data_IF_336548033672
#
_entry.id   IF_336548033672
#
_cell.length_a   1.000
_cell.length_b   1.000
_cell.length_c   1.000
_cell.angle_alpha   90.00
_cell.angle_beta   90.00
_cell.angle_gamma   90.00
#
_symmetry.space_group_name_H-M   'P 1'
#
loop_
_entity.id
_entity.type
_entity.pdbx_description
1 polymer ?
#
# COMPACT_ATOMS: atom_id res chain seq x y z
N UNK A 1 -8.17 -6.81 31.12
CA UNK A 1 -9.24 -7.66 30.96
C UNK A 1 -8.51 -9.38 30.28
N UNK A 2 -9.49 -9.94 30.34
CA UNK A 2 -9.19 -11.77 29.70
C UNK A 2 -9.28 -11.32 28.21
N UNK A 3 -8.95 -11.68 27.19
CA UNK A 3 -8.93 -11.03 25.95
C UNK A 3 -10.17 -12.58 25.28
N UNK A 4 -10.46 -13.30 26.30
CA UNK A 4 -11.62 -14.32 25.87
C UNK A 4 -12.75 -13.99 26.53
N UNK A 5 -12.54 -12.77 27.26
CA UNK A 5 -13.88 -12.33 27.62
C UNK A 5 -14.40 -11.30 26.74
N UNK A 6 -13.36 -10.57 25.85
CA UNK A 6 -13.75 -9.40 25.09
C UNK A 6 -13.52 -10.13 23.81
N UNK A 7 -13.27 -10.98 23.43
CA UNK A 7 -13.47 -11.70 22.16
C UNK A 7 -14.62 -11.78 21.25
N UNK A 8 -15.29 -11.40 20.18
CA UNK A 8 -16.18 -11.46 19.74
C UNK A 8 -16.33 -11.60 18.49
N UNK A 9 -17.83 -11.72 17.77
CA UNK A 9 -18.03 -11.60 16.42
C UNK A 9 -19.21 -10.00 15.78
N UNK A 10 -19.52 -10.91 14.80
CA UNK A 10 -19.91 -9.84 14.08
C UNK A 10 -21.62 -9.57 14.78
N UNK A 11 -21.78 -9.03 15.32
CA UNK A 11 -23.24 -9.14 16.47
C UNK A 11 -23.64 -7.99 16.88
N UNK A 12 -24.84 -7.65 16.45
CA UNK A 12 -25.90 -6.49 16.94
C UNK A 12 -25.24 -5.55 18.10
N UNK A 13 -24.70 -4.13 17.09
CA UNK A 13 -24.20 -3.40 17.80
C UNK A 13 -22.57 -3.04 17.99
N UNK A 14 -22.05 -4.40 17.14
CA UNK A 14 -20.34 -4.43 17.12
C UNK A 14 -19.96 -3.37 15.69
N UNK A 15 -21.00 -3.67 14.92
CA UNK A 15 -21.03 -3.17 13.44
C UNK A 15 -20.14 -4.49 12.68
N UNK A 16 -19.67 -3.97 11.61
CA UNK A 16 -18.95 -5.10 10.57
C UNK A 16 -17.78 -4.80 9.91
N UNK A 17 -16.45 -5.54 9.67
CA UNK A 17 -15.43 -4.79 9.18
C UNK A 17 -15.37 -4.93 7.68
N UNK A 18 -16.23 -5.88 6.76
CA UNK A 18 -16.66 -5.81 5.16
C UNK A 18 -17.86 -4.90 5.21
N UNK A 19 -18.38 -4.62 5.68
CA UNK A 19 -19.33 -3.65 5.77
C UNK A 19 -20.17 -2.82 6.70
N UNK A 20 -18.74 -1.75 6.86
CA UNK A 20 -19.15 -1.12 8.45
C UNK A 20 -19.46 0.39 8.46
N UNK A 21 -20.70 0.38 9.08
CA UNK A 21 -21.91 1.63 9.30
C UNK A 21 -21.68 2.30 10.39
N UNK A 22 -21.26 1.65 11.67
CA UNK A 22 -21.51 2.30 13.02
C UNK A 22 -19.87 2.61 13.34
N UNK A 23 -19.33 1.75 14.51
CA UNK A 23 -18.27 2.59 15.34
C UNK A 23 -16.81 1.91 14.65
N UNK A 24 -16.93 0.92 13.49
CA UNK A 24 -15.70 0.66 12.79
C UNK A 24 -15.36 1.30 11.87
N UNK A 25 -16.69 2.12 10.92
CA UNK A 25 -16.63 3.10 10.30
C UNK A 25 -16.50 4.57 10.75
N UNK A 26 -16.66 4.80 11.89
CA UNK A 26 -16.41 5.66 12.60
C UNK A 26 -14.97 5.91 12.92
N UNK A 27 -14.56 5.10 13.27
CA UNK A 27 -13.06 4.68 13.70
C UNK A 27 -11.93 5.05 12.40
N UNK A 28 -12.42 4.11 11.10
CA UNK A 28 -11.64 4.11 10.14
C UNK A 28 -11.88 5.98 9.21
N UNK A 29 -12.89 6.12 9.43
CA UNK A 29 -12.76 7.86 9.20
C UNK A 29 -12.42 8.78 10.41
N UNK A 30 -12.18 8.80 10.95
CA UNK A 30 -11.03 9.16 11.91
C UNK A 30 -9.50 8.78 11.72
N UNK A 31 -9.02 7.74 11.42
CA UNK A 31 -7.92 7.42 11.00
C UNK A 31 -7.76 8.08 9.83
N UNK A 32 -8.47 7.88 8.74
CA UNK A 32 -8.17 8.55 7.44
C UNK A 32 -8.13 10.18 7.76
N UNK A 33 -9.15 11.21 8.23
CA UNK A 33 -8.61 12.35 9.15
C UNK A 33 -6.79 12.56 9.24
N UNK A 34 -6.54 11.90 10.28
CA UNK A 34 -5.55 11.62 11.32
C UNK A 34 -4.53 11.64 10.26
N UNK A 35 -4.14 10.38 9.07
CA UNK A 35 -3.76 10.30 8.41
C UNK A 35 -3.57 10.91 6.87
N UNK A 36 -4.39 12.04 7.11
CA UNK A 36 -4.27 13.34 5.83
C UNK A 36 -4.94 12.23 4.76
N UNK A 37 -5.76 10.74 4.61
CA UNK A 37 -5.99 10.09 3.60
C UNK A 37 -7.62 10.32 3.08
N UNK A 38 -8.14 10.48 1.82
CA UNK A 38 -9.66 10.19 1.93
C UNK A 38 -10.45 9.38 2.07
N UNK A 39 -9.52 7.69 2.44
CA UNK A 39 -10.54 6.77 2.75
C UNK A 39 -9.15 5.56 3.50
N UNK A 40 -9.58 4.89 4.56
CA UNK A 40 -8.57 3.82 5.28
C UNK A 40 -9.61 2.78 5.76
N UNK A 41 -8.76 1.73 5.52
CA UNK A 41 -9.39 0.23 5.90
C UNK A 41 -8.67 -0.29 7.23
N UNK A 42 -8.87 -0.59 8.28
CA UNK A 42 -8.22 -1.65 9.24
C UNK A 42 -8.05 -3.02 8.54
N UNK A 43 -7.00 -3.32 8.65
CA UNK A 43 -6.54 -4.32 8.57
C UNK A 43 -5.86 -5.34 9.10
N UNK A 44 -6.50 -6.79 9.66
CA UNK A 44 -6.29 -7.76 10.70
C UNK A 44 -5.84 -9.02 9.84
N UNK A 45 -5.71 -9.28 8.85
CA UNK A 45 -4.03 -10.22 7.92
C UNK A 45 -3.29 -9.40 7.50
N UNK A 46 -2.60 -8.43 8.28
CA UNK A 46 -1.37 -7.66 8.17
C UNK A 46 -1.41 -7.00 6.77
N UNK A 47 -0.29 -6.69 6.49
CA UNK A 47 -0.30 -5.45 5.25
C UNK A 47 0.12 -6.83 4.22
N UNK A 48 0.23 -7.83 4.28
CA UNK A 48 0.38 -8.72 3.25
C UNK A 48 -1.29 -8.60 2.32
N UNK A 49 -2.09 -8.49 3.36
CA UNK A 49 -3.53 -8.25 2.52
C UNK A 49 -3.81 -7.49 2.04
N UNK A 50 -3.10 -6.03 2.49
CA UNK A 50 -3.27 -4.86 2.13
C UNK A 50 -2.52 -4.48 0.54
N UNK A 51 -1.17 -4.94 1.04
CA UNK A 51 -0.23 -5.07 -1.03
C UNK A 51 -1.24 -5.83 -1.88
N UNK A 52 -1.83 -7.37 -1.60
CA UNK A 52 -2.47 -7.70 -2.16
C UNK A 52 -4.03 -7.10 -2.91
N UNK A 53 -4.20 -6.70 -1.75
CA UNK A 53 -5.48 -5.53 -2.16
C UNK A 53 -5.20 -4.80 -3.27
N UNK A 54 -4.29 -3.91 -3.17
CA UNK A 54 -3.58 -2.76 -3.29
C UNK A 54 -3.50 -3.23 -4.86
N UNK A 55 -2.83 -4.12 -5.42
CA UNK A 55 -2.00 -4.21 -6.43
C UNK A 55 -3.05 -5.08 -7.16
N UNK A 56 -4.42 -5.76 -6.58
CA UNK A 56 -5.44 -5.93 -7.63
C UNK A 56 -6.31 -4.64 -7.85
N UNK A 57 -6.63 -4.31 -6.97
CA UNK A 57 -7.22 -3.05 -7.69
C UNK A 57 -6.74 -1.67 -8.14
N UNK A 58 -5.79 -2.01 -8.44
CA UNK A 58 -4.45 -0.77 -9.17
C UNK A 58 -4.07 -1.64 -10.52
N UNK A 59 -4.10 -3.12 -10.96
CA UNK A 59 -3.91 -3.46 -11.87
C UNK A 59 -5.37 -4.27 -12.33
N UNK A 60 -5.57 -4.81 -13.57
CA UNK A 60 -5.98 -5.77 -14.46
C UNK A 60 -5.14 -7.22 -14.55
N UNK A 61 -6.05 -8.28 -14.31
CA UNK A 61 -5.68 -9.62 -14.80
C UNK A 61 -4.63 -9.77 -16.13
N UNK A 62 -3.55 -9.96 -15.61
CA UNK A 62 -2.74 -9.99 -16.76
C UNK A 62 -2.09 -8.80 -17.86
N UNK A 63 -2.07 -8.02 -16.38
CA UNK A 63 -1.65 -6.57 -16.32
C UNK A 63 -0.17 -6.40 -16.36
N UNK A 64 0.61 -5.49 -16.65
CA UNK A 64 1.50 -4.91 -15.73
C UNK A 64 2.10 -4.09 -14.61
N UNK A 65 2.96 -4.44 -14.21
CA UNK A 65 3.35 -3.36 -12.87
C UNK A 65 4.90 -3.34 -12.98
N UNK A 66 5.12 -1.89 -12.56
CA UNK A 66 6.58 -1.54 -11.96
C UNK A 66 7.24 -1.65 -10.68
N UNK A 67 7.85 -2.20 -10.18
CA UNK A 67 7.72 -2.56 -8.89
C UNK A 67 9.49 -2.35 -8.36
N UNK A 68 9.57 -1.86 -7.33
CA UNK A 68 11.12 -2.69 -6.59
C UNK A 68 11.58 -3.83 -6.68
N UNK A 69 12.61 -4.13 -7.17
CA UNK A 69 13.66 -5.34 -6.56
C UNK A 69 13.19 -6.04 -5.43
N UNK A 70 13.33 -4.93 -4.29
CA UNK A 70 13.47 -5.29 -2.94
C UNK A 70 12.43 -5.32 -2.12
N UNK A 71 11.28 -5.72 -2.93
CA UNK A 71 9.55 -5.71 -2.52
C UNK A 71 9.52 -6.76 -1.53
N UNK A 72 8.79 -6.80 -0.50
CA UNK A 72 8.33 -8.04 0.18
C UNK A 72 7.74 -9.33 -0.28
N UNK A 73 8.07 -10.17 -0.33
CA UNK A 73 6.95 -11.24 -0.78
C UNK A 73 6.08 -11.28 -1.23
N UNK A 74 4.65 -10.42 -0.20
CA UNK A 74 3.32 -10.62 -0.94
C UNK A 74 3.33 -9.77 -2.34
N UNK A 75 4.55 -8.36 -2.63
CA UNK A 75 4.55 -8.33 -4.24
C UNK A 75 4.33 -8.89 -4.89
N UNK A 76 5.20 -9.70 -4.86
CA UNK A 76 5.67 -11.02 -5.79
C UNK A 76 4.53 -12.23 -5.84
N UNK A 77 3.59 -12.36 -4.36
CA UNK A 77 2.58 -13.09 -4.58
C UNK A 77 1.27 -12.75 -5.35
N UNK A 78 1.22 -11.43 -5.38
CA UNK A 78 0.26 -10.48 -6.15
C UNK A 78 0.45 -10.69 -7.49
N UNK A 79 1.61 -10.72 -7.77
CA UNK A 79 2.26 -10.44 -9.41
C UNK A 79 1.64 -12.01 -10.09
N UNK A 80 2.08 -12.52 -9.16
CA UNK A 80 2.28 -14.35 -9.83
C UNK A 80 0.23 -14.41 -9.64
N UNK A 81 -0.78 -13.84 -8.97
CA UNK A 81 -2.15 -14.95 -8.59
C UNK A 81 -2.73 -13.63 -9.54
N UNK A 82 -2.30 -12.38 -9.78
CA UNK A 82 -2.81 -11.38 -10.81
C UNK A 82 -2.50 -11.79 -12.50
N UNK A 83 -1.71 -12.02 -12.41
CA UNK A 83 -0.81 -12.95 -13.60
C UNK A 83 0.06 -11.77 -14.30
N UNK A 84 0.53 -10.70 -13.45
CA UNK A 84 1.17 -9.79 -14.12
C UNK A 84 2.40 -9.79 -14.90
N UNK A 85 2.08 -9.27 -15.98
CA UNK A 85 4.14 -9.35 -16.30
C UNK A 85 4.53 -8.17 -15.10
N UNK A 86 5.62 -8.18 -14.94
CA UNK A 86 6.82 -7.38 -13.71
C UNK A 86 8.06 -6.52 -14.63
N UNK A 87 7.91 -5.25 -14.43
CA UNK A 87 9.23 -4.46 -14.49
C UNK A 87 9.68 -4.24 -13.02
N UNK A 88 11.21 -4.78 -13.08
CA UNK A 88 11.97 -4.26 -11.90
C UNK A 88 12.53 -3.45 -12.08
N UNK A 89 12.56 -2.53 -10.61
CA UNK A 89 13.49 -1.10 -10.45
C UNK A 89 14.26 -1.44 -9.62
N UNK A 90 15.76 -1.67 -9.02
CA UNK A 90 16.57 -1.85 -8.94
C UNK A 90 17.29 -0.70 -7.77
N UNK A 91 17.21 -1.26 -6.81
CA UNK A 91 17.43 -0.04 -5.88
C UNK A 91 19.00 0.44 -5.84
N UNK A 92 19.49 1.90 -5.27
CA UNK A 92 20.95 2.02 -5.47
C UNK A 92 21.09 1.01 -3.99
N UNK A 93 22.52 0.68 -3.91
CA UNK A 93 23.35 0.03 -3.46
C UNK A 93 24.01 1.15 -2.32
N UNK A 94 24.01 0.88 -0.82
CA UNK A 94 24.64 1.60 0.34
C UNK A 94 25.68 0.70 0.90
N UNK A 95 27.07 0.96 -0.44
CA UNK A 95 28.05 -0.24 0.07
C UNK A 95 28.71 0.01 1.55
N UNK A 96 29.06 1.00 2.06
CA UNK A 96 29.65 1.71 2.96
C UNK A 96 28.40 0.39 4.46
N UNK A 97 27.54 0.33 3.98
CA UNK A 97 26.69 -0.46 4.64
C UNK A 97 26.04 -1.60 4.62
N UNK A 98 26.28 -2.04 3.18
CA UNK A 98 25.65 -3.48 2.46
C UNK A 98 24.43 -3.34 2.55
N UNK A 99 23.69 -2.38 2.72
CA UNK A 99 22.34 -2.62 2.07
C UNK A 99 21.54 -1.87 1.26
N UNK A 100 20.24 -2.35 0.80
CA UNK A 100 19.50 -1.22 -0.28
C UNK A 100 19.26 0.40 -0.04
N UNK A 101 19.33 0.70 -0.84
CA UNK A 101 19.38 2.12 -0.87
C UNK A 101 17.83 2.64 -1.47
N UNK A 102 16.92 3.71 -1.41
CA UNK A 102 16.09 4.08 -1.99
C UNK A 102 16.34 3.62 -3.92
N UNK A 103 14.53 3.65 -4.00
CA UNK A 103 14.42 4.12 -5.76
C UNK A 103 14.55 5.29 -6.06
N UNK A 104 15.29 5.72 -7.05
CA UNK A 104 15.62 6.52 -8.19
C UNK A 104 14.65 7.22 -8.78
N UNK A 105 13.94 8.32 -8.64
CA UNK A 105 12.88 9.10 -9.36
C UNK A 105 12.69 8.95 -10.92
N UNK A 106 14.32 9.04 -11.53
CA UNK A 106 15.04 8.91 -12.70
C UNK A 106 14.59 7.42 -13.46
N UNK A 107 14.92 6.34 -12.63
CA UNK A 107 14.53 5.10 -13.10
C UNK A 107 13.12 4.52 -13.17
N UNK A 108 12.20 5.59 -12.89
CA UNK A 108 11.00 4.72 -12.68
C UNK A 108 10.74 6.08 -13.73
N UNK A 109 10.85 7.12 -14.10
CA UNK A 109 10.95 7.83 -15.37
C UNK A 109 10.99 7.36 -16.36
N UNK A 110 12.29 7.06 -16.61
CA UNK A 110 12.64 6.21 -17.52
C UNK A 110 12.29 4.29 -17.57
N UNK A 111 11.28 4.00 -16.80
CA UNK A 111 10.96 2.97 -17.45
C UNK A 111 9.57 3.29 -17.60
N UNK A 112 8.68 4.28 -17.09
CA UNK A 112 8.05 4.66 -18.08
C UNK A 112 7.54 5.36 -19.22
N UNK A 113 8.83 6.10 -19.53
CA UNK A 113 9.13 7.01 -20.74
C UNK A 113 9.45 5.35 -21.89
N UNK A 114 10.02 4.30 -21.76
CA UNK A 114 10.29 3.19 -22.40
C UNK A 114 9.18 2.30 -22.84
N UNK A 115 8.11 2.58 -21.94
CA UNK A 115 6.59 1.48 -21.91
C UNK A 115 6.20 2.30 -22.67
N UNK A 116 5.97 3.73 -22.30
CA UNK A 116 4.90 4.84 -23.32
C UNK A 116 5.48 4.70 -24.77
N UNK A 117 6.79 4.79 -25.22
CA UNK A 117 7.28 5.06 -26.73
C UNK A 117 6.75 2.96 -26.88
N UNK A 118 6.94 2.22 -26.39
CA UNK A 118 6.63 0.96 -26.84
C UNK A 118 5.10 0.79 -27.28
N UNK A 119 4.60 1.04 -26.08
CA UNK A 119 2.81 1.23 -26.71
C UNK A 119 2.69 1.97 -27.58
N UNK A 120 3.45 3.22 -27.86
CA UNK A 120 3.38 4.09 -28.99
C UNK A 120 3.39 3.48 -30.34
N UNK A 121 4.64 2.77 -30.50
CA UNK A 121 5.69 2.53 -31.85
C UNK A 121 4.99 1.24 -32.39
N UNK A 122 4.14 0.39 -31.45
CA UNK A 122 3.56 -1.17 -31.55
C UNK A 122 2.53 -1.54 -31.88
N UNK A 123 1.94 -2.13 -32.68
CA UNK A 123 0.53 -2.83 -32.80
C UNK A 123 -0.06 -3.80 -32.63
N UNK A 124 1.10 -4.31 -31.40
CA UNK A 124 0.50 -5.76 -30.64
C UNK A 124 1.93 -6.27 -30.49
N UNK A 125 2.04 -7.16 -29.19
CA UNK A 125 2.68 -8.38 -29.18
C UNK A 125 1.99 -9.84 -30.14
N UNK A 126 2.94 -10.93 -30.49
CA UNK A 126 2.53 -12.03 -31.22
C UNK A 126 1.10 -12.38 -30.89
N UNK A 127 0.50 -11.77 -29.74
CA UNK A 127 -0.67 -12.20 -29.24
C UNK A 127 -1.50 -11.26 -29.37
N UNK A 128 -1.01 -9.90 -30.07
CA UNK A 128 -2.45 -8.82 -30.30
C UNK A 128 -2.39 -7.65 -29.34
N UNK A 129 -2.07 -8.02 -28.29
CA UNK A 129 -2.22 -7.00 -26.80
C UNK A 129 -1.35 -6.23 -26.43
N UNK A 130 -1.08 -5.27 -26.51
CA UNK A 130 0.13 -4.20 -25.58
C UNK A 130 -0.40 -4.26 -24.31
N UNK A 131 0.52 -4.48 -23.59
CA UNK A 131 0.29 -4.42 -22.24
C UNK A 131 0.79 -3.19 -21.37
N UNK A 132 0.14 -1.76 -21.09
CA UNK A 132 1.21 -0.76 -20.32
C UNK A 132 0.97 -1.02 -19.24
N UNK A 133 2.10 -0.11 -18.62
CA UNK A 133 2.47 0.07 -16.62
C UNK A 133 0.83 0.33 -16.11
N UNK A 134 0.39 -0.23 -15.39
CA UNK A 134 -0.61 0.11 -14.82
C UNK A 134 -0.64 1.02 -13.37
N UNK A 135 0.58 0.30 -12.65
CA UNK A 135 0.90 0.88 -11.25
C UNK A 135 2.18 0.88 -11.00
N UNK A 136 2.60 1.62 -9.83
CA UNK A 136 4.04 1.47 -9.71
C UNK A 136 3.87 1.27 -8.44
N UNK A 137 4.72 0.31 -7.71
CA UNK A 137 4.84 -0.22 -6.27
C UNK A 137 6.91 -0.03 -5.81
N UNK A 138 6.89 0.64 -5.04
CA UNK A 138 8.11 0.82 -4.14
C UNK A 138 7.53 0.39 -2.82
N UNK A 139 8.86 -0.04 -2.26
CA UNK A 139 8.78 -0.26 -0.37
C UNK A 139 9.81 1.13 -0.16
N UNK A 140 8.82 2.19 1.37
CA UNK A 140 9.69 3.09 1.77
C UNK A 140 8.93 3.63 2.78
N UNK A 141 9.49 4.00 4.07
CA UNK A 141 11.00 2.95 4.19
C UNK A 141 10.98 1.71 3.90
N UNK A 142 12.87 1.42 3.28
CA UNK A 142 13.13 -0.35 3.40
C UNK A 142 13.23 -0.71 5.01
N UNK A 143 13.56 -1.89 5.10
CA UNK A 143 13.65 -2.80 5.91
C UNK A 143 14.62 -1.83 6.92
N UNK A 144 15.73 -1.52 6.42
CA UNK A 144 16.42 -0.78 6.85
C UNK A 144 16.59 0.70 7.05
N UNK A 145 15.26 1.35 6.66
CA UNK A 145 15.36 2.28 7.25
C UNK A 145 15.46 3.75 6.05
N UNK A 146 15.37 3.18 5.22
CA UNK A 146 16.02 3.83 4.12
C UNK A 146 14.82 4.51 3.27
N UNK A 147 14.40 5.55 2.99
CA UNK A 147 13.65 6.48 2.11
C UNK A 147 14.00 6.90 1.11
N UNK A 148 12.68 6.34 0.41
CA UNK A 148 12.89 7.40 -1.06
C UNK A 148 12.76 8.41 -1.41
N UNK A 149 12.89 9.38 -2.30
CA UNK A 149 12.23 11.02 -2.81
C UNK A 149 10.90 10.30 -3.36
N UNK A 150 9.54 10.26 -2.19
CA UNK A 150 8.46 9.79 -2.94
C UNK A 150 7.87 10.91 -3.80
N UNK A 151 7.75 12.20 -3.31
CA UNK A 151 7.04 13.39 -4.11
C UNK A 151 7.91 13.16 -5.89
N UNK A 152 8.99 12.89 -5.60
CA UNK A 152 9.74 13.01 -6.88
C UNK A 152 8.98 11.59 -7.88
N UNK A 153 8.81 10.19 -7.30
CA UNK A 153 8.43 9.66 -7.84
C UNK A 153 7.16 9.38 -8.16
N UNK A 154 6.03 10.11 -6.94
CA UNK A 154 4.54 10.49 -7.70
C UNK A 154 4.87 11.39 -8.59
N UNK A 155 5.22 12.14 -8.79
CA UNK A 155 5.19 13.46 -10.14
C UNK A 155 5.43 12.52 -10.76
N UNK A 156 6.67 11.79 -10.89
CA UNK A 156 7.08 10.73 -12.28
C UNK A 156 5.83 9.62 -12.56
N UNK A 157 5.23 9.16 -11.77
CA UNK A 157 4.31 8.32 -11.97
C UNK A 157 2.72 8.94 -12.56
N UNK A 158 2.04 10.47 -12.18
CA UNK A 158 1.66 10.97 -12.31
C UNK A 158 1.40 11.51 -13.71
N UNK A 159 2.66 11.97 -14.15
CA UNK A 159 2.56 12.13 -15.70
C UNK A 159 2.15 11.38 -16.64
N UNK A 160 1.78 10.20 -16.03
CA UNK A 160 1.27 9.19 -17.20
C UNK A 160 0.13 8.46 -16.64
N UNK A 161 -0.38 9.41 -15.80
CA UNK A 161 -1.58 9.00 -15.06
C UNK A 161 -1.63 7.60 -14.33
N UNK A 162 -0.53 6.87 -13.56
CA UNK A 162 -0.58 5.93 -13.49
C UNK A 162 -0.81 6.06 -11.43
N UNK A 163 -0.72 5.54 -10.52
CA UNK A 163 -1.33 5.42 -9.64
C UNK A 163 0.09 4.89 -8.85
N UNK A 164 0.65 5.62 -7.91
CA UNK A 164 1.88 4.77 -7.08
C UNK A 164 1.41 4.26 -5.46
N UNK A 165 1.68 3.00 -6.00
CA UNK A 165 1.39 2.51 -4.47
C UNK A 165 2.63 1.97 -3.36
N UNK A 166 2.57 2.69 -2.04
CA UNK A 166 3.92 2.81 -1.09
C UNK A 166 3.68 1.31 -0.01
N UNK A 167 4.86 0.35 -0.15
CA UNK A 167 4.63 -0.28 0.88
C UNK A 167 5.08 0.07 2.18
N UNK A 168 4.86 0.90 2.98
CA UNK A 168 5.16 1.95 4.26
C UNK A 168 4.89 1.01 5.53
N UNK A 169 5.17 -0.21 5.39
CA UNK A 169 5.23 -1.54 6.48
C UNK A 169 6.16 -0.66 7.49
N UNK A 170 7.03 -0.07 7.34
CA UNK A 170 7.82 0.42 8.35
C UNK A 170 8.10 1.89 9.07
N UNK A 171 6.71 2.32 8.65
CA UNK A 171 6.80 3.99 8.67
C UNK A 171 5.19 4.16 9.33
N UNK A 172 4.60 3.42 9.82
CA UNK A 172 3.31 4.07 10.43
C UNK A 172 3.42 5.23 11.70
N UNK A 173 4.87 5.42 12.20
CA UNK A 173 5.25 6.18 13.13
C UNK A 173 5.27 7.61 12.57
N UNK A 174 5.33 8.17 10.80
CA UNK A 174 5.72 8.56 10.20
C UNK A 174 4.54 10.03 10.18
N UNK A 175 3.52 9.18 10.43
CA UNK A 175 2.38 10.56 10.25
C UNK A 175 2.83 11.54 11.52
N UNK A 176 3.62 10.79 12.43
CA UNK A 176 3.52 11.63 13.98
C UNK A 176 4.56 12.46 13.57
N UNK A 177 5.37 12.61 12.69
CA UNK A 177 6.85 13.05 12.55
C UNK A 177 6.62 14.95 12.77
N UNK A 178 5.68 15.64 12.82
CA UNK A 178 5.82 16.97 13.45
C UNK A 178 5.86 17.28 14.73
N UNK A 179 6.10 15.75 15.37
CA UNK A 179 6.42 15.94 17.00
C UNK A 179 8.18 15.99 16.62
N UNK A 180 8.82 15.32 15.47
CA UNK A 180 9.98 15.43 15.44
C UNK A 180 10.74 15.90 14.09
N UNK A 181 11.21 16.87 13.83
CA UNK A 181 11.36 17.42 12.55
C UNK A 181 12.29 16.81 12.13
N UNK A 182 13.32 15.61 12.76
CA UNK A 182 14.35 14.76 11.82
C UNK A 182 13.61 13.53 11.29
N UNK A 183 12.49 13.36 10.90
CA UNK A 183 11.59 11.75 10.56
C UNK A 183 10.77 12.52 9.14
N UNK A 184 11.13 12.04 8.37
CA UNK A 184 10.37 12.41 6.93
C UNK A 184 8.86 12.06 7.44
N UNK A 185 8.22 13.04 6.27
CA UNK A 185 6.38 12.63 6.76
C UNK A 185 6.05 11.11 5.69
N UNK A 186 4.83 10.62 6.30
CA UNK A 186 4.28 9.43 5.36
C UNK A 186 4.37 10.21 3.77
N UNK A 187 3.84 8.82 3.33
CA UNK A 187 4.21 8.86 1.55
C UNK A 187 2.77 9.27 1.10
N UNK A 188 1.86 9.75 2.12
CA UNK A 188 0.58 10.42 1.46
C UNK A 188 0.61 12.02 1.61
N UNK A 189 1.26 12.32 2.35
CA UNK A 189 1.88 13.35 2.16
C UNK A 189 2.55 13.89 0.87
N UNK A 190 3.33 13.34 0.85
CA UNK A 190 4.05 13.36 -1.07
C UNK A 190 3.67 12.52 -1.90
N UNK A 191 2.09 12.13 -2.33
CA UNK A 191 1.39 11.97 -3.16
C UNK A 191 1.54 10.46 -3.50
N UNK A 192 1.50 9.55 -2.87
CA UNK A 192 1.61 8.38 -2.91
C UNK A 192 -0.39 8.10 -3.14
N UNK A 193 -0.83 7.05 -3.85
CA UNK A 193 -1.91 7.34 -4.14
C UNK A 193 -2.57 5.78 -2.94
N UNK A 194 -1.73 4.39 -3.16
CA UNK A 194 -2.31 3.76 -1.84
C UNK A 194 -0.78 3.88 -0.67
N UNK A 195 -1.39 3.64 0.60
CA UNK A 195 0.20 3.55 1.20
C UNK A 195 -0.44 2.28 2.37
N UNK A 196 0.38 1.63 2.55
CA UNK A 196 -0.07 0.44 3.38
C UNK A 196 0.72 0.59 4.23
N UNK A 197 0.43 0.34 5.59
CA UNK A 197 1.30 0.81 7.23
C UNK A 197 1.28 -0.63 8.09
N UNK A 198 2.15 -1.45 8.56
CA UNK A 198 1.71 -1.74 9.22
C UNK A 198 1.96 -1.37 11.26
N UNK A 199 0.56 -1.08 11.78
CA UNK A 199 0.66 -0.68 12.94
C UNK A 199 1.81 -1.60 13.67
N UNK A 200 1.76 -2.94 13.95
CA UNK A 200 2.58 -3.38 14.68
C UNK A 200 4.13 -3.49 14.69
N UNK A 201 4.46 -2.82 14.10
CA UNK A 201 6.08 -2.70 13.42
C UNK A 201 6.54 -1.64 14.08
N UNK A 202 6.21 -0.48 14.27
CA UNK A 202 6.65 0.59 14.68
C UNK A 202 5.59 1.76 15.67
N UNK A 203 4.49 0.96 15.70
CA UNK A 203 3.37 1.87 16.68
C UNK A 203 2.84 0.55 17.94
N UNK A 204 2.41 0.57 18.80
CA UNK A 204 1.69 -0.02 20.28
C UNK A 204 0.75 -0.73 19.90
N UNK A 205 0.70 -1.69 18.64
CA UNK A 205 -0.16 -2.16 18.22
C UNK A 205 0.20 -3.71 18.23
N UNK A 206 -1.28 -4.84 18.42
CA UNK A 206 -0.83 -5.80 18.13
C UNK A 206 -0.55 -6.57 16.98
N UNK A 207 0.55 -7.54 17.18
CA UNK A 207 0.96 -8.04 15.58
C UNK A 207 0.11 -8.59 14.89
N UNK A 208 0.21 -8.18 13.80
CA UNK A 208 -0.64 -8.68 12.35
C UNK A 208 -1.81 -7.28 12.24
N UNK A 209 -1.63 -6.78 12.77
CA UNK A 209 -2.52 -5.28 12.62
C UNK A 209 -1.88 -4.27 11.67
N UNK A 210 -2.94 -3.72 10.74
CA UNK A 210 -2.18 -2.99 9.90
C UNK A 210 -2.99 -2.16 9.01
N UNK A 211 -2.52 -1.04 8.61
CA UNK A 211 -4.14 -0.27 7.94
C UNK A 211 -3.46 0.45 6.33
N UNK A 212 -4.57 0.49 5.22
CA UNK A 212 -4.54 0.37 4.34
C UNK A 212 -4.72 2.16 3.68
N UNK A 213 -4.69 3.13 3.36
CA UNK A 213 -5.17 4.31 3.05
C UNK A 213 -4.75 4.52 1.14
N UNK A 214 -6.12 4.96 1.13
CA UNK A 214 -6.19 5.25 0.12
C UNK A 214 -6.36 7.35 -0.26
N UNK A 215 -5.65 8.01 -1.46
CA UNK A 215 -5.31 9.26 -1.48
C UNK A 215 -5.45 9.71 -2.83
N UNK A 216 -6.54 10.72 -3.47
CA UNK A 216 -6.63 10.42 -4.98
C UNK A 216 -7.54 9.90 -5.52
N UNK A 217 -7.57 10.10 -6.77
CA UNK A 217 -8.71 10.14 -7.85
C UNK A 217 -8.27 9.06 -8.69
N UNK A 218 -6.70 8.35 -8.99
CA UNK A 218 -6.17 7.77 -9.99
C UNK A 218 -6.36 5.58 -8.64
N UNK A 219 -7.54 5.58 -8.10
CA UNK A 219 -7.45 4.84 -7.60
C UNK A 219 -9.13 4.69 -7.23
N UNK A 220 -9.70 3.42 -8.05
CA UNK A 220 -10.81 2.74 -7.43
C UNK A 220 -11.34 2.84 -6.09
N UNK A 221 -11.56 2.97 -4.90
CA UNK A 221 -11.54 3.01 -3.44
C UNK A 221 -12.86 1.96 -3.35
N UNK A 222 -13.88 1.06 -4.06
CA UNK A 222 -14.71 0.47 -4.58
C UNK A 222 -14.10 -0.44 -4.32
N UNK A 223 -13.43 -0.93 -6.10
CA UNK A 223 -12.19 -1.99 -6.07
C UNK A 223 -11.39 -2.51 -4.78
N UNK A 224 -10.76 -1.48 -4.22
CA UNK A 224 -9.83 -1.85 -2.97
C UNK A 224 -10.61 -2.30 -1.80
N UNK A 225 -12.21 -1.75 -1.58
CA UNK A 225 -12.60 -2.54 -0.42
C UNK A 225 -13.11 -4.00 -1.02
N UNK A 226 -13.51 -4.13 -2.42
CA UNK A 226 -13.58 -5.79 -2.77
C UNK A 226 -12.59 -6.34 -2.56
N UNK A 227 -11.47 -6.10 -2.92
CA UNK A 227 -10.09 -6.96 -2.94
C UNK A 227 -9.87 -7.16 -1.18
N UNK A 228 -10.23 -6.11 -0.66
CA UNK A 228 -9.76 -6.41 0.82
C UNK A 228 -10.75 -7.66 2.12
N UNK A 229 -12.04 -7.39 0.85
CA UNK A 229 -12.71 -8.21 1.63
C UNK A 229 -12.80 -9.92 0.75
N UNK A 230 -11.92 -9.75 -0.05
CA UNK A 230 -11.26 -11.23 -0.49
C UNK A 230 -10.15 -12.09 -0.07
N UNK A 231 -9.45 -10.89 0.38
CA UNK A 231 -7.88 -11.39 1.06
C UNK A 231 -8.22 -11.18 3.03
N UNK A 232 -8.93 -10.56 2.82
CA UNK A 232 -9.16 -10.71 4.76
C UNK A 232 -10.26 -12.10 4.90
N UNK A 233 -9.77 -11.90 6.38
CA UNK A 233 -10.59 -13.47 6.87
C UNK A 233 -12.02 -13.00 6.85
N UNK A 234 -13.45 -13.85 6.74
CA UNK A 234 -14.78 -12.81 7.16
C UNK A 234 -14.99 -13.10 8.59
N UNK A 235 -14.41 -13.52 9.55
CA UNK A 235 -14.03 -13.49 11.16
C UNK A 235 -13.23 -12.50 11.78
N UNK A 236 -13.12 -11.39 11.28
CA UNK A 236 -12.01 -10.29 12.16
C UNK A 236 -12.17 -10.54 13.63
N UNK A 237 -10.97 -10.12 13.85
CA UNK A 237 -10.62 -10.01 15.39
C UNK A 237 -11.15 -8.46 15.75
N UNK A 238 -11.88 -8.72 16.67
CA UNK A 238 -12.29 -7.72 17.24
C UNK A 238 -11.28 -6.75 18.34
N UNK A 239 -10.71 -7.84 19.05
CA UNK A 239 -9.46 -7.21 19.86
C UNK A 239 -8.16 -6.71 18.91
N UNK A 240 -7.88 -7.05 17.30
CA UNK A 240 -7.17 -6.31 16.95
C UNK A 240 -7.90 -5.40 16.81
N UNK A 241 -8.87 -4.50 16.15
CA UNK A 241 -9.61 -3.21 16.14
C UNK A 241 -9.59 -2.63 17.27
N UNK A 242 -10.18 -2.86 17.94
CA UNK A 242 -9.93 -2.30 18.95
C UNK A 242 -8.51 -1.73 19.81
N UNK A 243 -7.58 -2.70 19.67
CA UNK A 243 -6.16 -2.54 19.51
C UNK A 243 -5.69 -1.02 18.63
N UNK A 244 -6.48 -1.38 17.29
CA UNK A 244 -6.02 -0.36 16.34
C UNK A 244 -6.34 1.41 16.36
N UNK A 245 -7.82 1.23 16.98
CA UNK A 245 -8.14 2.17 17.23
C UNK A 245 -7.75 3.04 18.60
N UNK A 246 -7.51 2.28 19.05
CA UNK A 246 -6.80 3.03 21.01
C UNK A 246 -4.94 2.96 20.31
N UNK A 247 -4.74 2.84 19.37
CA UNK A 247 -2.99 3.24 18.87
C UNK A 247 -3.40 4.05 18.00
N UNK A 248 -3.98 4.51 17.06
CA UNK A 248 -4.40 5.82 16.16
C UNK A 248 -4.61 6.52 17.26
#
# INVERSE_FOLDING_TARGET
PDPYGIDITEIDGFDNLHHAEGILKDAMDEAAAIYGADRSWYLVNGSTCGILSAVFAATENGGKILTARNCHKAVYHAICLNRLEAEYLYPEEITEFRINGGIRAEDVRKALEKDAMRCAGNSGDVRGKITKIQAVLITSPTYEGVVSDIRAIADAAHEYGIPLIVDEAHGAHLEYADQCHSFPKSALEYGADIVIQSLHKTLPCFTQTAILHVKGKLVDQDRVSRYLSMFQTSSPSYLFMAGMERCI
#
